data_IF_109024454098
#
_entry.id   IF_109024454098
#
_cell.length_a   1.000
_cell.length_b   1.000
_cell.length_c   1.000
_cell.angle_alpha   90.00
_cell.angle_beta   90.00
_cell.angle_gamma   90.00
#
_symmetry.space_group_name_H-M   'P 1'
#
loop_
_entity.id
_entity.type
_entity.pdbx_description
1 polymer ?
#
# COMPACT_ATOMS: atom_id res chain seq x y z
N UNK A 1 -14.52 -64.34 25.54
CA UNK A 1 -13.25 -64.75 26.35
C UNK A 1 -12.76 -63.73 26.48
N UNK A 2 -12.91 -62.51 27.35
CA UNK A 2 -12.72 -62.21 28.92
C UNK A 2 -11.22 -62.26 29.20
N UNK A 3 -11.15 -60.22 29.19
CA UNK A 3 -10.72 -59.97 30.73
C UNK A 3 -9.75 -60.42 31.54
N UNK A 4 -8.69 -59.58 31.86
CA UNK A 4 -8.44 -58.74 32.88
C UNK A 4 -7.12 -57.93 32.93
N UNK A 5 -7.03 -56.44 33.25
CA UNK A 5 -6.96 -55.33 34.50
C UNK A 5 -6.19 -56.07 35.91
N UNK A 6 -4.99 -55.56 36.00
CA UNK A 6 -4.63 -55.27 37.38
C UNK A 6 -3.21 -54.21 37.36
N UNK A 7 -3.46 -52.57 38.02
CA UNK A 7 -3.40 -52.44 39.22
C UNK A 7 -2.29 -53.16 40.07
N UNK A 8 -1.20 -52.50 40.76
CA UNK A 8 -1.46 -51.18 41.71
C UNK A 8 0.31 -51.14 42.22
N UNK A 9 0.80 -49.79 42.18
CA UNK A 9 1.65 -49.19 42.95
C UNK A 9 2.34 -47.92 42.87
N UNK A 10 1.79 -47.02 44.45
CA UNK A 10 2.89 -45.86 44.17
C UNK A 10 3.61 -45.54 45.11
N UNK A 11 4.56 -44.98 45.25
CA UNK A 11 5.34 -44.33 46.55
C UNK A 11 6.68 -43.31 46.06
N UNK A 12 6.24 -42.54 46.60
CA UNK A 12 7.12 -41.20 46.90
C UNK A 12 8.29 -40.92 47.79
N UNK A 13 9.42 -39.74 47.39
CA UNK A 13 10.31 -39.52 48.31
C UNK A 13 11.70 -39.15 47.70
N UNK A 14 12.72 -38.60 47.37
CA UNK A 14 12.84 -37.21 48.52
C UNK A 14 13.64 -36.10 47.17
N UNK A 15 13.51 -34.36 47.54
CA UNK A 15 14.09 -33.71 47.84
C UNK A 15 15.43 -33.73 47.24
N UNK A 16 16.58 -33.00 46.20
CA UNK A 16 17.39 -32.04 46.86
C UNK A 16 17.66 -30.91 46.62
N UNK A 17 18.20 -30.03 46.97
CA UNK A 17 18.23 -28.46 46.61
C UNK A 17 20.01 -28.32 46.12
N UNK A 18 19.98 -27.32 44.91
CA UNK A 18 21.26 -26.69 44.77
C UNK A 18 20.55 -25.38 44.60
N UNK A 19 21.34 -24.24 45.36
CA UNK A 19 21.31 -22.83 45.17
C UNK A 19 22.41 -21.86 44.10
N UNK A 20 21.41 -20.91 43.91
CA UNK A 20 22.14 -19.68 43.52
C UNK A 20 23.66 -19.01 43.64
N UNK A 21 24.64 -18.57 42.48
CA UNK A 21 25.63 -17.64 42.58
C UNK A 21 25.11 -16.71 41.65
N UNK A 22 25.52 -15.58 42.22
CA UNK A 22 24.76 -14.06 42.04
C UNK A 22 26.00 -13.73 41.17
N UNK A 23 25.53 -13.15 39.89
CA UNK A 23 26.65 -12.39 39.44
C UNK A 23 26.32 -10.99 38.20
N UNK A 24 25.49 -9.98 38.69
CA UNK A 24 25.19 -8.44 38.31
C UNK A 24 26.05 -8.33 36.90
N UNK A 25 25.50 -7.81 35.60
CA UNK A 25 25.55 -7.01 35.02
C UNK A 25 24.31 -6.59 34.93
N UNK A 26 24.36 -5.45 34.82
CA UNK A 26 23.14 -3.92 34.70
C UNK A 26 23.11 -3.52 33.34
N UNK A 27 21.96 -3.93 33.23
CA UNK A 27 21.21 -3.47 31.65
C UNK A 27 20.04 -2.65 32.36
N UNK A 28 20.72 -0.95 32.36
CA UNK A 28 19.51 -0.10 32.89
C UNK A 28 19.23 0.34 30.91
N UNK A 29 17.92 0.45 30.46
CA UNK A 29 17.10 1.23 29.70
C UNK A 29 16.69 0.67 28.72
N UNK A 30 15.01 -0.45 28.88
CA UNK A 30 14.65 -0.31 27.48
C UNK A 30 12.76 -0.92 27.86
N UNK A 31 12.14 -0.20 29.20
CA UNK A 31 11.27 -0.43 29.36
C UNK A 31 10.26 0.53 29.28
N UNK A 32 9.64 1.15 27.60
CA UNK A 32 8.79 1.76 27.53
C UNK A 32 8.23 1.18 25.93
N UNK A 33 8.98 0.35 25.07
CA UNK A 33 8.44 0.22 23.35
C UNK A 33 7.16 -1.03 23.39
N UNK A 34 7.26 -1.65 24.74
CA UNK A 34 6.05 -2.89 24.90
C UNK A 34 5.05 -2.99 25.00
N UNK A 35 4.48 -1.00 24.98
CA UNK A 35 3.07 -1.14 25.57
C UNK A 35 2.13 -0.67 24.94
N UNK A 36 2.94 -0.15 23.51
CA UNK A 36 2.18 0.64 22.14
C UNK A 36 1.57 -0.44 21.63
N UNK A 37 2.39 -1.69 21.24
CA UNK A 37 2.74 -2.64 20.00
C UNK A 37 1.32 -3.60 20.63
N UNK A 38 1.09 -3.79 21.86
CA UNK A 38 0.02 -4.57 22.45
C UNK A 38 -1.42 -3.84 22.21
N UNK A 39 -1.36 -2.69 22.10
CA UNK A 39 -2.22 -1.80 22.12
C UNK A 39 -3.14 -1.82 20.82
N UNK A 40 -1.93 -2.03 19.71
CA UNK A 40 -2.17 -1.77 18.29
C UNK A 40 -2.99 -3.77 18.26
N UNK A 41 -2.04 -4.47 18.17
CA UNK A 41 -1.98 -6.08 18.05
C UNK A 41 -4.30 -6.58 19.13
N UNK A 42 -4.42 -5.97 19.83
CA UNK A 42 -5.62 -6.18 21.01
C UNK A 42 -6.72 -5.18 19.59
N UNK A 43 -6.30 -4.70 18.59
CA UNK A 43 -7.45 -3.96 18.00
C UNK A 43 -8.14 -4.56 16.76
N UNK A 44 -6.77 -5.84 15.97
CA UNK A 44 -7.49 -6.81 15.11
C UNK A 44 -8.02 -8.09 15.19
N UNK A 45 -8.06 -8.36 16.49
CA UNK A 45 -9.52 -9.40 17.13
C UNK A 45 -11.17 -8.96 16.80
N UNK A 46 -11.47 -8.39 16.12
CA UNK A 46 -12.91 -8.39 15.81
C UNK A 46 -13.55 -7.72 14.75
N UNK A 47 -12.53 -6.92 13.99
CA UNK A 47 -12.71 -6.35 12.62
C UNK A 47 -13.79 -7.33 11.57
N UNK A 48 -14.69 -7.08 11.37
CA UNK A 48 -15.72 -7.52 10.78
C UNK A 48 -15.46 -6.81 8.82
N UNK A 49 -15.56 -8.36 7.69
CA UNK A 49 -14.83 -7.76 7.15
C UNK A 49 -16.00 -7.45 6.10
N UNK A 50 -15.87 -6.51 5.01
CA UNK A 50 -16.72 -5.60 3.94
C UNK A 50 -17.98 -6.75 3.47
N UNK A 51 -17.25 -7.65 3.08
CA UNK A 51 -18.25 -8.52 2.72
C UNK A 51 -19.54 -8.67 4.43
N UNK A 52 -19.16 -9.52 5.03
CA UNK A 52 -19.60 -9.69 6.42
C UNK A 52 -20.56 -8.26 6.91
N UNK A 53 -20.00 -6.97 6.56
CA UNK A 53 -20.48 -5.92 6.86
C UNK A 53 -21.94 -5.75 5.78
N UNK A 54 -21.68 -6.35 4.52
CA UNK A 54 -22.93 -6.18 3.60
C UNK A 54 -23.87 -6.77 4.13
N UNK A 55 -23.50 -8.34 4.25
CA UNK A 55 -24.63 -8.83 4.41
C UNK A 55 -25.26 -8.57 5.98
N UNK A 56 -24.78 -7.71 6.91
CA UNK A 56 -25.43 -7.02 8.00
C UNK A 56 -26.22 -6.26 7.58
N UNK A 57 -25.83 -5.60 6.43
CA UNK A 57 -26.96 -4.64 5.88
C UNK A 57 -27.84 -4.90 4.96
N UNK A 58 -28.31 -6.00 5.13
CA UNK A 58 -29.11 -7.02 4.12
C UNK A 58 -29.10 -6.15 2.73
N UNK A 59 -27.53 -6.00 2.17
CA UNK A 59 -27.39 -5.53 1.17
C UNK A 59 -27.71 -3.55 0.66
N UNK A 60 -28.09 -3.13 1.82
CA UNK A 60 -28.58 -2.00 1.68
C UNK A 60 -27.73 -1.17 1.28
N UNK A 61 -26.87 0.11 0.87
CA UNK A 61 -26.19 0.71 0.84
C UNK A 61 -26.46 2.13 2.40
N UNK A 62 -24.92 1.86 2.87
CA UNK A 62 -25.05 2.67 4.70
C UNK A 62 -24.89 4.21 4.04
N UNK A 63 -26.22 5.17 3.34
CA UNK A 63 -26.42 6.54 3.55
C UNK A 63 -26.26 7.26 4.62
N UNK A 64 -25.54 8.33 4.42
CA UNK A 64 -25.86 9.15 5.74
C UNK A 64 -26.17 10.54 4.96
N UNK A 65 -26.50 11.63 5.80
CA UNK A 65 -26.89 12.87 5.55
C UNK A 65 -25.74 13.74 5.17
N UNK A 66 -24.08 13.58 6.14
CA UNK A 66 -23.21 13.86 5.61
C UNK A 66 -22.47 13.87 4.04
N UNK A 67 -22.83 12.60 3.32
CA UNK A 67 -22.89 12.39 2.04
C UNK A 67 -23.46 13.88 1.26
N UNK A 68 -24.73 13.86 1.71
CA UNK A 68 -25.46 14.57 0.77
C UNK A 68 -25.34 16.00 1.35
N UNK A 69 -24.74 16.55 2.45
CA UNK A 69 -24.47 17.65 2.53
C UNK A 69 -22.78 17.84 1.35
N UNK A 70 -21.46 16.45 0.90
CA UNK A 70 -20.86 17.03 0.30
C UNK A 70 -21.06 16.89 -1.44
N UNK A 71 -22.00 16.86 -1.36
CA UNK A 71 -22.40 17.10 -2.96
C UNK A 71 -22.59 18.49 -3.55
N UNK A 72 -22.11 18.88 -4.90
CA UNK A 72 -21.86 19.87 -5.70
C UNK A 72 -22.98 20.81 -4.76
N UNK A 73 -22.62 22.34 -4.63
CA UNK A 73 -23.56 23.11 -4.00
C UNK A 73 -24.58 23.22 -5.09
N UNK A 74 -25.81 23.02 -4.40
CA UNK A 74 -27.24 23.18 -5.22
C UNK A 74 -27.87 22.16 -5.54
N UNK A 75 -26.85 20.73 -5.51
CA UNK A 75 -27.42 19.64 -6.27
C UNK A 75 -28.10 18.75 -5.30
N UNK A 76 -28.78 17.81 -5.61
CA UNK A 76 -30.31 17.56 -4.42
C UNK A 76 -29.96 15.86 -4.61
N UNK A 77 -30.09 15.14 -3.71
CA UNK A 77 -30.11 13.79 -3.77
C UNK A 77 -31.20 13.31 -4.29
N UNK A 78 -30.84 12.16 -4.91
CA UNK A 78 -32.52 11.19 -6.07
C UNK A 78 -31.89 9.81 -5.45
N UNK A 79 -30.92 8.90 -5.30
CA UNK A 79 -30.65 7.49 -5.09
C UNK A 79 -29.38 7.36 -5.10
N UNK A 80 -29.24 6.11 -4.09
CA UNK A 80 -27.76 5.45 -4.22
C UNK A 80 -27.95 4.21 -4.01
N UNK A 81 -27.14 3.35 -5.14
CA UNK A 81 -27.31 1.82 -4.86
C UNK A 81 -25.57 1.35 -4.65
N UNK A 82 -25.35 -0.05 -4.29
CA UNK A 82 -23.78 -0.05 -4.50
C UNK A 82 -23.84 -0.48 -5.85
N UNK A 83 -22.25 -0.35 -5.96
CA UNK A 83 -21.69 -0.24 -7.58
C UNK A 83 -20.01 -0.40 -7.22
N UNK A 84 -19.45 -1.60 -8.13
CA UNK A 84 -18.34 -2.04 -7.85
C UNK A 84 -18.04 -2.86 -6.71
N UNK A 85 -16.42 -3.45 -6.66
CA UNK A 85 -15.76 -4.19 -5.52
C UNK A 85 -14.60 -3.31 -5.21
N UNK A 86 -15.07 -3.71 -3.81
CA UNK A 86 -13.60 -3.22 -3.22
C UNK A 86 -12.95 -4.19 -2.11
N UNK A 87 -11.67 -4.59 -1.21
CA UNK A 87 -11.70 -5.44 -0.07
C UNK A 87 -11.36 -4.31 0.64
N UNK A 88 -11.04 -2.93 1.07
CA UNK A 88 -11.12 -2.26 2.15
C UNK A 88 -12.94 -1.49 2.55
N UNK A 89 -13.62 -1.43 1.72
CA UNK A 89 -14.22 -0.30 1.54
C UNK A 89 -15.80 -0.55 0.59
N UNK A 90 -16.54 -0.26 1.32
CA UNK A 90 -18.28 -0.44 0.40
C UNK A 90 -18.46 0.80 -0.27
N UNK A 91 -18.55 0.70 -1.77
CA UNK A 91 -18.77 1.67 -3.13
C UNK A 91 -19.75 1.49 -3.29
N UNK A 92 -20.05 2.79 -4.15
CA UNK A 92 -21.56 2.99 -4.44
C UNK A 92 -21.71 4.12 -5.60
N UNK A 93 -22.91 4.22 -5.71
CA UNK A 93 -23.04 5.47 -6.97
C UNK A 93 -23.82 6.19 -6.09
N UNK A 94 -24.27 7.08 -6.29
CA UNK A 94 -24.96 8.38 -5.76
C UNK A 94 -25.57 9.16 -6.84
N UNK A 95 -26.65 9.01 -7.30
CA UNK A 95 -27.52 10.06 -8.23
C UNK A 95 -28.01 11.47 -7.42
N UNK A 96 -27.48 12.35 -8.16
CA UNK A 96 -28.05 13.88 -7.57
C UNK A 96 -28.75 14.88 -8.99
N UNK A 97 -29.95 15.68 -8.71
CA UNK A 97 -30.12 16.80 -9.59
C UNK A 97 -29.14 17.44 -9.36
N UNK A 98 -28.88 18.03 -10.49
CA UNK A 98 -27.85 19.57 -10.28
C UNK A 98 -29.13 20.51 -10.84
N UNK A 99 -28.50 21.91 -10.58
CA UNK A 99 -29.52 23.13 -10.12
C UNK A 99 -30.10 23.15 -11.65
N UNK A 100 -29.69 22.79 -12.88
CA UNK A 100 -29.98 22.99 -14.24
C UNK A 100 -30.89 22.10 -14.36
N UNK A 101 -31.06 20.70 -13.67
CA UNK A 101 -31.71 19.97 -13.94
C UNK A 101 -31.54 18.55 -14.24
N UNK A 102 -30.19 18.57 -14.47
CA UNK A 102 -29.29 17.40 -14.87
C UNK A 102 -29.55 16.26 -13.74
N UNK A 103 -29.77 15.12 -14.09
CA UNK A 103 -29.01 13.99 -13.64
C UNK A 103 -27.75 13.68 -13.42
N UNK A 104 -26.68 13.83 -12.50
CA UNK A 104 -25.40 13.53 -12.45
C UNK A 104 -25.44 12.06 -11.26
N UNK A 105 -24.31 11.03 -11.79
CA UNK A 105 -24.21 9.87 -10.86
C UNK A 105 -22.51 10.47 -10.14
N UNK A 106 -22.36 9.92 -9.44
CA UNK A 106 -21.30 10.25 -8.23
C UNK A 106 -20.61 9.17 -7.57
N UNK A 107 -19.47 9.16 -7.55
CA UNK A 107 -18.86 7.81 -6.61
C UNK A 107 -18.52 7.84 -5.45
N UNK A 108 -19.02 6.86 -4.41
CA UNK A 108 -19.00 6.85 -3.37
C UNK A 108 -17.82 5.74 -2.59
N UNK A 109 -17.07 6.04 -1.74
CA UNK A 109 -16.67 4.93 -0.88
C UNK A 109 -17.11 5.16 0.23
N UNK A 110 -17.18 4.33 1.17
CA UNK A 110 -17.55 4.14 3.08
C UNK A 110 -16.28 3.24 3.83
N UNK A 111 -15.56 3.98 4.68
CA UNK A 111 -15.31 3.34 5.20
C UNK A 111 -15.54 2.69 6.76
N UNK A 112 -14.53 2.40 7.80
CA UNK A 112 -15.12 2.52 8.91
C UNK A 112 -13.82 2.12 9.73
N UNK A 113 -14.27 2.91 11.43
CA UNK A 113 -13.67 3.27 12.17
C UNK A 113 -12.16 4.71 11.86
N UNK A 114 -11.52 4.29 12.99
CA UNK A 114 -10.08 5.61 12.67
C UNK A 114 -9.12 5.08 11.74
N UNK A 115 -9.15 3.77 11.38
CA UNK A 115 -8.42 3.33 10.32
C UNK A 115 -8.90 4.25 8.86
N UNK A 116 -10.20 3.60 8.98
CA UNK A 116 -11.19 3.98 7.84
C UNK A 116 -10.84 5.99 7.47
N UNK A 117 -11.07 6.57 8.54
CA UNK A 117 -11.03 7.85 8.36
C UNK A 117 -9.19 8.16 7.43
N UNK A 118 -8.53 7.35 8.36
CA UNK A 118 -7.21 7.20 7.59
C UNK A 118 -7.24 7.41 6.04
N UNK A 119 -7.87 6.29 5.47
CA UNK A 119 -7.68 5.79 4.40
C UNK A 119 -8.43 6.68 3.27
N UNK A 120 -9.65 7.35 3.58
CA UNK A 120 -10.61 8.00 2.81
C UNK A 120 -10.06 9.66 2.72
N UNK A 121 -9.41 10.01 3.91
CA UNK A 121 -8.55 11.35 4.10
C UNK A 121 -7.73 11.51 3.12
N UNK A 122 -6.85 10.45 3.26
CA UNK A 122 -5.88 10.21 2.51
C UNK A 122 -5.59 10.27 0.92
N UNK A 123 -7.14 9.17 0.15
CA UNK A 123 -7.36 9.34 -1.12
C UNK A 123 -8.10 10.16 -1.27
N UNK A 124 -8.89 10.97 -0.80
CA UNK A 124 -9.36 12.41 -1.02
C UNK A 124 -8.14 13.50 -0.96
N UNK A 125 -7.20 13.61 -0.29
CA UNK A 125 -6.50 14.44 -0.17
C UNK A 125 -5.26 14.45 -1.43
N UNK A 126 -5.06 13.28 -1.75
CA UNK A 126 -4.44 12.50 -2.86
C UNK A 126 -4.68 12.82 -4.12
N UNK A 127 -6.12 12.42 -4.78
CA UNK A 127 -6.94 12.53 -5.72
C UNK A 127 -7.10 14.41 -5.92
N UNK A 128 -6.82 15.18 -4.78
CA UNK A 128 -6.96 16.79 -4.97
C UNK A 128 -5.95 17.05 -5.89
N UNK A 129 -4.82 16.52 -4.73
CA UNK A 129 -3.43 17.13 -5.54
C UNK A 129 -3.02 16.56 -7.08
N UNK A 130 -3.60 15.59 -7.26
CA UNK A 130 -3.41 15.18 -8.71
C UNK A 130 -4.42 15.75 -9.92
N UNK A 131 -5.74 15.87 -9.49
CA UNK A 131 -6.85 16.41 -10.08
C UNK A 131 -6.53 17.84 -10.44
N UNK A 132 -5.75 18.70 -9.67
CA UNK A 132 -5.04 20.28 -9.69
C UNK A 132 -4.23 20.55 -10.43
N UNK A 133 -3.37 19.60 -10.71
CA UNK A 133 -2.24 19.38 -11.77
C UNK A 133 -2.66 18.49 -13.07
N UNK A 134 -3.44 17.46 -13.49
CA UNK A 134 -4.09 17.08 -14.38
C UNK A 134 -5.90 16.85 -13.93
N UNK A 135 -6.32 17.07 -14.17
CA UNK A 135 -8.33 17.31 -14.36
C UNK A 135 -8.57 16.54 -14.81
N UNK A 136 -8.12 16.15 -15.54
CA UNK A 136 -8.41 14.66 -17.15
C UNK A 136 -7.88 13.18 -16.86
N UNK A 137 -7.25 13.39 -15.74
CA UNK A 137 -6.39 12.03 -15.24
C UNK A 137 -6.46 11.43 -13.86
N UNK A 138 -7.78 12.06 -12.98
CA UNK A 138 -8.21 11.62 -12.01
C UNK A 138 -9.86 11.87 -11.50
N UNK A 139 -10.58 11.20 -11.50
CA UNK A 139 -11.86 11.73 -10.83
C UNK A 139 -11.83 13.27 -10.07
N UNK A 140 -12.77 13.63 -10.38
CA UNK A 140 -12.83 14.96 -9.54
C UNK A 140 -13.31 14.63 -8.05
N UNK A 141 -12.38 15.49 -7.37
CA UNK A 141 -13.01 14.51 -5.65
C UNK A 141 -13.69 15.93 -5.06
N UNK A 142 -14.82 15.24 -4.90
CA UNK A 142 -16.00 15.98 -4.39
C UNK A 142 -15.61 16.41 -2.30
N UNK A 143 -15.92 15.71 -1.90
CA UNK A 143 -15.69 15.84 -0.74
C UNK A 143 -14.90 14.31 0.44
N UNK A 144 -14.51 14.18 1.15
CA UNK A 144 -14.29 13.72 2.32
C UNK A 144 -15.04 13.72 3.83
N UNK A 145 -15.33 13.10 4.69
CA UNK A 145 -16.38 13.70 5.77
C UNK A 145 -16.22 12.20 7.00
N UNK A 146 -17.04 12.91 8.32
CA UNK A 146 -17.53 11.71 9.40
C UNK A 146 -18.86 11.78 8.76
N UNK A 147 -19.67 10.56 9.31
CA UNK A 147 -21.26 10.26 9.08
C UNK A 147 -21.61 11.12 10.21
N UNK A 148 -22.56 11.52 10.53
CA UNK A 148 -23.19 11.96 11.40
C UNK A 148 -23.76 10.91 12.68
N UNK A 149 -24.30 10.01 12.06
CA UNK A 149 -25.19 8.93 12.85
C UNK A 149 -24.53 7.68 12.63
N UNK A 150 -23.62 6.99 13.06
CA UNK A 150 -23.30 5.78 12.95
C UNK A 150 -22.70 4.99 14.00
N UNK A 151 -22.53 4.05 14.58
CA UNK A 151 -21.99 3.25 15.31
C UNK A 151 -22.04 2.12 14.92
N UNK A 152 -20.33 1.54 14.15
CA UNK A 152 -19.19 2.01 14.53
C UNK A 152 -18.68 3.48 14.12
N UNK A 153 -18.13 4.62 14.19
CA UNK A 153 -17.63 5.87 12.96
C UNK A 153 -17.72 4.92 12.14
N UNK A 154 -18.29 6.47 11.04
CA UNK A 154 -17.59 5.98 9.72
C UNK A 154 -17.32 7.03 9.01
N UNK A 155 -17.29 6.56 8.02
CA UNK A 155 -16.23 8.31 6.84
C UNK A 155 -16.26 7.88 5.57
N UNK A 156 -16.51 8.78 4.83
CA UNK A 156 -16.87 8.74 3.31
C UNK A 156 -15.81 9.57 2.71
N UNK A 157 -15.23 9.13 1.17
CA UNK A 157 -15.30 9.71 -0.13
C UNK A 157 -16.01 9.87 -1.09
N UNK A 158 -16.43 11.00 -1.59
CA UNK A 158 -17.08 11.23 -2.62
C UNK A 158 -16.31 11.93 -4.05
N UNK A 159 -16.63 11.90 -5.28
CA UNK A 159 -15.64 12.05 -6.44
C UNK A 159 -16.68 11.75 -7.19
N UNK A 160 -16.09 12.51 -8.59
CA UNK A 160 -16.74 12.02 -9.84
C UNK A 160 -16.95 10.57 -10.46
N UNK A 161 -18.37 10.32 -10.59
CA UNK A 161 -18.40 9.05 -11.24
C UNK A 161 -18.44 8.81 -12.77
N UNK A 162 -16.97 8.53 -13.13
CA UNK A 162 -16.81 7.82 -14.36
C UNK A 162 -16.77 6.88 -14.53
N UNK A 163 -17.72 6.75 -16.40
CA UNK A 163 -17.44 4.81 -16.77
C UNK A 163 -16.09 4.81 -17.02
N UNK A 164 -15.68 3.44 -16.98
CA UNK A 164 -14.37 3.13 -17.13
C UNK A 164 -14.60 2.03 -17.73
N UNK A 165 -13.55 1.72 -18.75
CA UNK A 165 -13.06 0.21 -19.40
C UNK A 165 -11.92 0.09 -17.88
N UNK A 166 -12.11 -1.03 -17.49
CA UNK A 166 -11.02 -1.50 -16.19
C UNK A 166 -10.13 -2.44 -16.88
N UNK A 167 -10.92 -3.05 -18.12
CA UNK A 167 -9.85 -4.31 -18.24
C UNK A 167 -9.04 -4.17 -19.57
N UNK A 168 -9.14 -2.72 -20.46
CA UNK A 168 -8.17 -2.77 -21.47
C UNK A 168 -6.88 -1.97 -20.91
N UNK A 169 -6.10 -2.63 -21.55
CA UNK A 169 -4.61 -1.87 -20.85
C UNK A 169 -4.38 -0.55 -21.93
N UNK A 170 -4.31 0.44 -21.03
CA UNK A 170 -3.63 1.72 -21.96
C UNK A 170 -2.32 1.69 -22.75
N UNK A 171 -2.54 2.40 -23.88
CA UNK A 171 -1.05 2.36 -24.94
C UNK A 171 -0.54 3.19 -23.75
N UNK A 172 1.07 2.30 -24.37
CA UNK A 172 1.88 2.98 -23.48
C UNK A 172 2.59 3.77 -23.43
N UNK A 173 2.79 4.40 -24.94
CA UNK A 173 3.65 5.80 -25.37
C UNK A 173 2.63 7.12 -23.96
N UNK A 174 1.20 7.38 -25.21
CA UNK A 174 0.19 7.93 -24.18
C UNK A 174 0.29 7.91 -22.56
N UNK A 175 -0.11 6.70 -21.85
CA UNK A 175 0.02 6.61 -20.92
C UNK A 175 1.47 6.92 -19.60
N UNK A 176 2.27 6.55 -20.40
CA UNK A 176 3.29 7.27 -19.67
C UNK A 176 4.55 8.62 -19.92
N UNK A 177 3.15 8.95 -21.21
CA UNK A 177 4.08 10.56 -21.21
C UNK A 177 3.01 11.47 -20.24
N UNK A 178 1.71 11.33 -19.66
CA UNK A 178 1.18 11.67 -18.55
C UNK A 178 1.50 11.45 -17.68
N UNK A 179 1.81 10.55 -17.10
CA UNK A 179 2.55 9.81 -16.05
C UNK A 179 3.75 10.68 -15.84
N UNK A 180 4.73 10.68 -16.82
CA UNK A 180 5.89 11.46 -16.54
C UNK A 180 5.96 13.19 -16.22
N UNK A 181 4.86 13.31 -16.89
CA UNK A 181 3.88 14.90 -17.29
C UNK A 181 3.34 14.94 -15.43
N UNK A 182 2.81 14.10 -15.18
CA UNK A 182 2.64 14.52 -13.01
C UNK A 182 3.31 14.56 -12.54
N UNK A 183 4.74 14.11 -12.91
CA UNK A 183 6.04 13.86 -11.91
C UNK A 183 6.91 14.91 -12.31
N UNK A 184 6.67 15.25 -13.75
CA UNK A 184 7.27 16.43 -13.96
C UNK A 184 6.95 17.97 -13.28
N UNK A 185 5.84 18.02 -13.42
CA UNK A 185 4.64 18.91 -12.75
C UNK A 185 4.54 19.72 -11.60
N UNK A 186 4.16 18.63 -11.38
CA UNK A 186 4.36 18.76 -9.26
C UNK A 186 5.26 19.28 -8.96
N UNK A 187 4.96 19.78 -7.65
CA UNK A 187 6.01 20.73 -6.55
C UNK A 187 5.73 20.34 -5.27
N UNK A 188 6.54 19.84 -4.57
CA UNK A 188 6.62 19.83 -2.76
C UNK A 188 6.15 21.18 -2.79
N UNK A 189 5.57 21.02 -1.74
CA UNK A 189 4.92 22.20 -1.15
C UNK A 189 6.26 22.78 0.05
N UNK A 190 7.01 21.71 0.32
CA UNK A 190 7.42 22.20 1.19
C UNK A 190 9.82 21.86 0.82
N UNK A 191 9.14 21.06 -0.80
CA UNK A 191 10.75 20.99 -1.07
C UNK A 191 11.30 19.72 -0.67
N UNK A 192 10.72 19.01 0.39
CA UNK A 192 11.05 18.03 0.83
C UNK A 192 10.62 16.48 0.22
N UNK A 193 10.88 15.24 0.40
CA UNK A 193 9.78 13.93 0.35
C UNK A 193 8.88 13.80 1.35
N UNK A 194 7.58 13.54 1.42
CA UNK A 194 6.44 13.03 2.04
C UNK A 194 5.24 13.53 1.93
N UNK A 195 4.42 13.93 2.73
CA UNK A 195 3.14 14.28 2.54
C UNK A 195 2.54 15.29 4.12
N UNK A 196 1.22 15.57 3.65
CA UNK A 196 0.39 16.10 4.56
C UNK A 196 -0.34 15.62 5.76
N UNK A 197 -0.56 14.55 4.88
CA UNK A 197 -1.76 13.65 5.65
C UNK A 197 -1.02 12.51 5.62
N UNK A 198 -1.57 11.21 6.21
CA UNK A 198 -1.26 9.98 6.11
C UNK A 198 -1.79 9.63 5.06
N UNK A 199 -1.57 8.52 4.22
CA UNK A 199 -1.81 7.92 3.46
C UNK A 199 -1.89 6.29 2.75
N UNK A 200 -2.51 5.71 2.41
CA UNK A 200 -2.48 4.03 2.39
C UNK A 200 -1.93 3.45 0.92
N UNK A 201 -1.43 2.60 0.70
CA UNK A 201 -1.17 1.44 -0.47
C UNK A 201 -2.57 0.41 0.03
N UNK A 202 -3.24 0.52 -0.44
CA UNK A 202 -4.35 -0.69 0.09
C UNK A 202 -4.72 -0.22 1.78
N UNK A 203 -4.57 -1.58 2.64
CA UNK A 203 -5.28 -0.68 4.34
C UNK A 203 -3.60 -0.78 5.02
N UNK A 204 -2.81 -0.52 4.11
CA UNK A 204 -1.52 -0.29 4.97
C UNK A 204 -0.66 1.08 4.68
N UNK A 205 -1.11 2.23 5.87
CA UNK A 205 -0.76 3.31 6.07
C UNK A 205 0.84 3.69 5.75
N UNK A 206 1.38 4.13 5.24
CA UNK A 206 2.99 5.37 4.78
C UNK A 206 3.06 5.97 6.09
N UNK A 207 4.49 5.91 6.12
CA UNK A 207 5.31 6.80 6.88
C UNK A 207 5.64 8.27 5.94
N UNK A 208 4.79 9.17 6.03
CA UNK A 208 4.70 10.12 5.18
C UNK A 208 5.16 11.37 6.16
N UNK A 209 6.33 11.36 6.89
CA UNK A 209 6.84 12.55 7.65
C UNK A 209 7.65 12.94 7.03
N UNK A 210 7.64 14.46 6.69
CA UNK A 210 8.57 14.79 5.67
C UNK A 210 10.08 15.29 5.96
N UNK A 211 10.87 14.29 5.15
CA UNK A 211 12.06 14.08 4.90
C UNK A 211 13.27 15.04 3.29
N UNK A 212 14.29 15.55 4.08
CA UNK A 212 15.28 15.75 2.95
C UNK A 212 16.32 14.92 1.95
N UNK A 213 16.21 13.33 3.07
CA UNK A 213 16.73 12.48 2.18
C UNK A 213 16.07 11.34 1.72
N UNK A 214 15.78 11.15 0.70
CA UNK A 214 15.08 10.14 0.15
C UNK A 214 15.54 8.81 0.08
N UNK A 215 16.79 8.51 0.64
CA UNK A 215 17.23 7.41 1.35
C UNK A 215 16.57 6.67 2.65
N UNK A 216 16.56 8.22 3.63
CA UNK A 216 16.42 8.40 5.05
C UNK A 216 14.51 7.61 4.96
N UNK A 217 14.31 8.87 3.95
CA UNK A 217 12.78 8.70 3.96
C UNK A 217 11.76 7.18 3.25
N UNK A 218 12.81 6.88 2.14
CA UNK A 218 12.59 5.21 1.59
C UNK A 218 13.09 4.22 2.77
N UNK A 219 14.17 4.21 3.85
CA UNK A 219 14.20 3.54 4.26
C UNK A 219 13.16 3.40 5.86
N UNK A 220 12.48 4.37 6.22
CA UNK A 220 11.35 4.10 7.73
C UNK A 220 10.08 3.47 6.32
N UNK A 221 9.48 4.30 5.42
CA UNK A 221 8.86 3.71 4.50
C UNK A 221 8.98 2.05 4.38
N UNK A 222 9.99 1.12 4.01
CA UNK A 222 10.19 -0.07 3.72
C UNK A 222 10.12 -0.80 5.44
N UNK A 223 10.90 -0.15 6.70
CA UNK A 223 11.07 -0.63 8.10
C UNK A 223 9.16 -0.44 8.21
N UNK A 224 8.86 0.41 8.46
CA UNK A 224 7.54 0.08 8.06
C UNK A 224 6.30 -1.21 7.83
N UNK A 225 6.46 -1.11 6.70
CA UNK A 225 5.83 -2.25 5.96
C UNK A 225 6.24 -3.53 6.33
N UNK A 226 7.31 -3.69 6.81
CA UNK A 226 8.35 -4.86 7.26
C UNK A 226 7.86 -4.79 8.66
N UNK A 227 7.89 -4.16 9.55
CA UNK A 227 6.66 -4.00 10.50
C UNK A 227 5.40 -4.40 10.79
N UNK A 228 4.77 -3.93 9.99
CA UNK A 228 2.94 -5.06 9.62
C UNK A 228 3.22 -6.04 8.83
N UNK A 229 3.97 -6.64 8.39
CA UNK A 229 4.48 -8.24 7.48
C UNK A 229 4.72 -8.60 8.65
N UNK A 230 5.45 -8.34 9.42
CA UNK A 230 5.77 -9.41 10.67
C UNK A 230 4.85 -9.38 11.30
N UNK A 231 3.91 -8.66 11.94
CA UNK A 231 2.98 -8.79 12.98
C UNK A 231 1.81 -9.42 12.28
N UNK A 232 1.38 -9.08 10.60
CA UNK A 232 0.78 -10.10 10.39
C UNK A 232 1.03 -11.99 9.91
N UNK A 233 2.43 -11.80 8.97
CA UNK A 233 2.44 -13.27 8.64
C UNK A 233 3.81 -13.89 9.71
N UNK A 234 3.99 -13.37 10.42
CA UNK A 234 4.91 -13.95 11.72
C UNK A 234 6.21 -13.60 11.74
N UNK A 235 7.13 -14.36 12.08
CA UNK A 235 8.95 -14.02 12.07
C UNK A 235 9.20 -15.00 10.78
N UNK A 236 10.01 -14.12 10.42
CA UNK A 236 10.89 -15.16 9.20
C UNK A 236 12.62 -14.78 9.35
N UNK A 237 13.04 -15.36 10.22
CA UNK A 237 14.49 -14.51 10.56
C UNK A 237 15.67 -14.18 9.28
N UNK A 238 15.44 -15.05 8.36
CA UNK A 238 16.91 -14.79 7.26
C UNK A 238 16.03 -13.61 6.18
N UNK A 239 14.50 -12.97 6.74
CA UNK A 239 13.78 -12.04 5.73
C UNK A 239 14.09 -11.03 6.97
N UNK A 240 14.62 -10.87 8.03
CA UNK A 240 14.32 -9.79 8.94
C UNK A 240 16.10 -9.21 8.97
N UNK A 241 17.09 -10.77 8.98
CA UNK A 241 17.81 -10.08 8.45
C UNK A 241 18.07 -9.56 7.26
N UNK A 242 17.78 -10.08 6.04
CA UNK A 242 18.04 -9.39 4.90
C UNK A 242 17.88 -7.70 4.64
N UNK A 243 16.49 -7.57 5.46
CA UNK A 243 15.80 -5.88 5.87
C UNK A 243 16.72 -5.68 6.07
N UNK A 244 17.07 -5.88 7.04
CA UNK A 244 18.26 -4.82 8.46
C UNK A 244 19.33 -4.66 7.32
N UNK A 245 19.90 -5.75 6.29
CA UNK A 245 21.32 -5.65 5.55
C UNK A 245 20.96 -4.40 4.35
N UNK A 246 19.23 -4.65 3.79
CA UNK A 246 19.16 -4.01 3.03
C UNK A 246 18.73 -2.06 3.40
N UNK A 247 18.34 -2.20 4.94
CA UNK A 247 18.36 -0.85 5.63
C UNK A 247 19.70 -0.01 5.78
N UNK A 248 20.34 -1.00 6.12
CA UNK A 248 21.66 -0.10 6.85
C UNK A 248 22.73 -0.26 5.73
N UNK A 249 22.54 -1.03 4.47
CA UNK A 249 24.12 -1.15 3.59
C UNK A 249 23.41 -0.63 2.54
N UNK A 250 22.04 -1.14 1.75
CA UNK A 250 21.75 -0.96 0.27
C UNK A 250 21.41 0.37 0.39
N UNK A 251 20.10 0.89 1.02
CA UNK A 251 19.41 1.92 0.61
C UNK A 251 20.65 3.02 0.34
N UNK A 252 21.54 3.18 1.80
CA UNK A 252 22.61 3.81 1.62
C UNK A 252 23.21 4.28 0.46
N UNK A 253 23.71 3.25 0.12
CA UNK A 253 24.46 2.87 -1.34
C UNK A 253 24.03 3.36 -2.77
N UNK A 254 22.30 2.86 -2.83
CA UNK A 254 21.73 2.77 -3.90
C UNK A 254 20.98 3.93 -3.89
N UNK A 255 20.37 4.65 -2.58
CA UNK A 255 19.25 5.75 -2.83
C UNK A 255 20.25 7.11 -2.96
N UNK A 256 21.24 6.76 -1.52
CA UNK A 256 22.02 7.96 -0.95
C UNK A 256 22.74 8.18 -2.15
N UNK A 257 23.50 7.73 -3.20
CA UNK A 257 23.81 8.14 -4.39
C UNK A 257 23.13 9.41 -5.25
N UNK A 258 21.99 9.42 -5.38
CA UNK A 258 21.15 10.28 -6.14
C UNK A 258 20.72 11.20 -5.21
N UNK A 259 21.43 11.77 -4.47
CA UNK A 259 21.84 13.35 -4.09
C UNK A 259 23.21 13.38 -2.95
N UNK A 260 24.08 12.28 -3.65
CA UNK A 260 25.52 12.59 -3.32
C UNK A 260 25.88 13.65 -4.79
N UNK A 261 27.19 13.82 -4.36
CA UNK A 261 28.05 14.44 -5.42
C UNK A 261 28.07 15.61 -6.21
N UNK A 262 26.64 16.27 -5.48
CA UNK A 262 26.20 17.35 -6.23
C UNK A 262 24.47 17.05 -7.29
N UNK A 263 24.19 15.92 -7.04
CA UNK A 263 23.14 15.34 -7.59
C UNK A 263 22.36 15.47 -6.98
N UNK A 264 20.84 15.93 -7.66
CA UNK A 264 19.64 16.45 -7.29
C UNK A 264 18.58 15.24 -7.87
N UNK A 265 17.51 15.17 -6.59
CA UNK A 265 16.37 14.53 -7.27
C UNK A 265 15.32 15.34 -6.80
N UNK A 266 14.12 15.24 -7.65
CA UNK A 266 12.93 16.12 -7.48
C UNK A 266 12.35 15.50 -6.45
N UNK A 267 11.73 15.49 -5.37
CA UNK A 267 10.64 14.91 -4.84
C UNK A 267 8.72 15.23 -5.76
N UNK A 268 8.96 14.66 -6.29
CA UNK A 268 7.42 14.36 -7.23
C UNK A 268 6.04 13.74 -6.74
N UNK A 269 5.14 14.16 -6.32
CA UNK A 269 4.17 13.45 -6.52
C UNK A 269 3.87 12.61 -7.02
N UNK A 270 3.49 11.18 -6.35
CA UNK A 270 3.14 9.46 -6.81
C UNK A 270 2.01 9.28 -7.04
N UNK A 271 1.52 8.87 -7.35
CA UNK A 271 0.26 8.07 -7.30
C UNK A 271 -0.14 6.98 -5.83
N UNK A 272 1.22 6.39 -5.71
CA UNK A 272 1.85 5.27 -4.42
C UNK A 272 1.13 4.57 -4.92
N UNK A 273 0.15 4.08 -5.33
CA UNK A 273 -0.47 2.66 -5.44
C UNK A 273 -0.69 2.02 -7.11
N UNK A 274 0.10 2.49 -7.90
CA UNK A 274 -0.02 2.36 -9.30
C UNK A 274 0.13 0.91 -10.07
N UNK A 275 -1.02 0.24 -10.41
CA UNK A 275 -0.62 -0.96 -10.76
C UNK A 275 -2.15 -1.03 -11.89
N UNK A 276 -2.14 -1.79 -12.96
CA UNK A 276 -3.10 -1.64 -13.89
C UNK A 276 -4.35 -2.52 -13.29
N UNK A 277 -5.09 -2.38 -11.87
CA UNK A 277 -6.20 -2.48 -11.58
C UNK A 277 -6.54 -1.03 -10.92
N UNK A 278 -5.28 -0.30 -10.88
CA UNK A 278 -6.04 1.16 -10.10
C UNK A 278 -5.76 2.25 -11.28
N UNK A 279 -6.30 1.60 -12.41
CA UNK A 279 -6.66 2.51 -13.73
C UNK A 279 -7.64 2.09 -14.48
N UNK A 280 -8.34 3.46 -15.58
CA UNK A 280 -9.23 3.12 -16.22
C UNK A 280 -9.22 3.55 -17.94
N UNK A 281 -9.85 3.27 -18.73
CA UNK A 281 -10.04 4.26 -19.91
C UNK A 281 -11.28 4.44 -19.82
N UNK A 282 -11.66 6.10 -19.84
CA UNK A 282 -12.99 6.69 -20.00
C UNK A 282 -14.08 6.27 -20.89
N UNK A 283 -15.03 5.71 -21.32
CA UNK A 283 -15.60 5.17 -21.70
C UNK A 283 -16.03 6.79 -23.08
N UNK A 284 -16.32 7.64 -22.31
CA UNK A 284 -16.76 9.04 -22.95
C UNK A 284 -15.54 9.33 -23.91
N UNK A 285 -14.33 9.68 -23.42
CA UNK A 285 -13.52 10.46 -24.18
C UNK A 285 -12.04 9.20 -24.29
N UNK A 286 -12.33 8.37 -24.10
CA UNK A 286 -11.01 6.92 -24.27
C UNK A 286 -9.84 7.64 -23.85
N UNK A 287 -9.46 8.36 -22.76
CA UNK A 287 -8.48 8.79 -22.34
C UNK A 287 -7.86 7.74 -20.86
N UNK A 288 -7.10 7.75 -20.52
CA UNK A 288 -6.65 7.17 -18.88
C UNK A 288 -6.97 7.62 -18.22
N UNK A 289 -7.86 6.96 -16.66
CA UNK A 289 -7.70 8.02 -15.68
C UNK A 289 -7.25 7.20 -14.54
N UNK A 290 -7.04 7.14 -13.77
CA UNK A 290 -6.37 7.33 -12.72
C UNK A 290 -7.53 6.96 -11.20
N UNK A 291 -7.17 6.13 -10.18
CA UNK A 291 -8.29 6.20 -8.86
C UNK A 291 -7.10 5.40 -7.87
N UNK A 292 -7.95 5.59 -6.84
CA UNK A 292 -6.95 4.60 -6.01
C UNK A 292 -5.97 5.50 -5.06
N UNK A 293 -5.81 6.45 -5.10
CA UNK A 293 -4.36 7.59 -5.18
C UNK A 293 -3.96 6.92 -3.47
N UNK A 294 -3.25 6.77 -3.62
CA UNK A 294 -2.03 6.82 -2.40
C UNK A 294 -0.87 7.60 -2.14
N UNK A 295 -0.82 8.70 -2.18
CA UNK A 295 0.10 9.45 -2.80
C UNK A 295 0.75 10.03 -1.68
N UNK A 296 2.05 10.68 -2.54
CA UNK A 296 3.22 11.15 -1.62
C UNK A 296 4.31 11.95 -2.31
N UNK A 297 4.78 13.03 -1.73
CA UNK A 297 6.27 13.65 -2.63
C UNK A 297 7.55 12.20 -2.78
N UNK A 298 7.56 11.68 -3.88
CA UNK A 298 8.70 10.84 -3.77
C UNK A 298 9.87 10.56 -4.80
N UNK A 299 10.72 10.09 -4.96
CA UNK A 299 11.56 10.02 -5.92
C UNK A 299 10.70 9.29 -7.28
N UNK A 300 10.70 9.87 -8.00
CA UNK A 300 9.57 9.78 -9.43
C UNK A 300 9.81 7.82 -9.93
N UNK A 301 11.21 7.24 -9.81
CA UNK A 301 10.75 6.30 -9.97
C UNK A 301 10.34 5.02 -8.75
N UNK A 302 10.31 5.53 -8.01
CA UNK A 302 9.89 4.63 -6.41
C UNK A 302 8.26 4.33 -7.46
N UNK A 303 7.44 4.87 -8.13
CA UNK A 303 6.07 4.34 -8.73
C UNK A 303 6.12 3.13 -9.69
N UNK A 304 7.10 3.05 -10.72
CA UNK A 304 7.76 2.07 -11.33
C UNK A 304 7.95 0.91 -10.65
N UNK A 305 8.68 0.80 -9.24
CA UNK A 305 8.97 -0.11 -8.69
C UNK A 305 7.79 -1.39 -8.38
N UNK A 306 6.50 -0.66 -8.14
CA UNK A 306 5.28 -1.37 -8.00
C UNK A 306 5.25 -2.19 -9.45
N UNK A 307 5.48 -1.90 -10.80
CA UNK A 307 5.54 -2.36 -11.92
C UNK A 307 6.10 -3.51 -11.96
N UNK A 308 7.32 -3.76 -10.79
CA UNK A 308 8.00 -5.04 -10.82
C UNK A 308 6.94 -6.72 -10.27
N UNK A 309 6.23 -5.90 -9.97
CA UNK A 309 4.87 -6.94 -8.79
C UNK A 309 4.38 -8.07 -9.62
N UNK A 310 4.31 -8.99 -8.76
CA UNK A 310 3.04 -9.91 -9.52
C UNK A 310 1.97 -9.18 -9.68
N UNK A 311 1.27 -8.83 -8.78
CA UNK A 311 -0.27 -8.07 -9.38
C UNK A 311 -0.06 -7.13 -10.49
N UNK A 312 1.31 -6.57 -10.40
CA UNK A 312 1.07 -5.48 -12.39
C UNK A 312 1.66 -6.48 -13.21
N UNK A 313 1.17 -7.48 -13.89
CA UNK A 313 1.58 -7.90 -15.12
C UNK A 313 1.57 -7.25 -16.38
N UNK A 314 0.78 -6.40 -16.95
CA UNK A 314 0.91 -5.60 -17.73
C UNK A 314 1.72 -4.56 -17.74
N UNK A 315 1.54 -3.63 -16.52
CA UNK A 315 3.36 -2.37 -16.52
C UNK A 315 4.39 -3.83 -16.13
N UNK A 316 4.57 -4.20 -16.13
CA UNK A 316 6.09 -4.82 -15.82
C UNK A 316 6.51 -5.22 -17.38
N UNK A 317 5.69 -4.93 -18.53
CA UNK A 317 6.48 -4.87 -19.45
C UNK A 317 7.30 -4.12 -19.79
N UNK A 318 8.72 -4.33 -19.87
CA UNK A 318 9.52 -3.38 -20.61
C UNK A 318 9.34 -1.92 -21.40
N UNK A 319 8.01 -2.30 -22.55
CA UNK A 319 7.65 -1.34 -22.47
C UNK A 319 7.17 -0.01 -22.33
N UNK A 320 6.20 -0.45 -20.71
CA UNK A 320 5.83 0.98 -20.72
C UNK A 320 7.05 1.18 -19.72
N UNK A 321 7.92 0.93 -18.86
CA UNK A 321 9.20 1.81 -18.09
C UNK A 321 9.84 2.21 -19.27
N UNK A 322 10.08 1.68 -20.53
CA UNK A 322 10.97 2.28 -21.60
C UNK A 322 10.55 3.32 -22.36
N UNK A 323 8.89 3.29 -22.29
CA UNK A 323 8.65 4.80 -22.50
C UNK A 323 8.47 5.45 -21.64
N UNK A 324 8.08 5.36 -20.33
CA UNK A 324 7.83 6.62 -19.21
C UNK A 324 9.97 7.29 -19.68
N UNK A 325 10.79 5.81 -19.64
CA UNK A 325 11.97 6.58 -19.42
C UNK A 325 12.27 7.53 -20.62
N UNK A 326 11.50 7.28 -21.78
CA UNK A 326 11.84 8.59 -23.06
C UNK A 326 11.18 9.83 -22.50
N UNK A 327 10.29 9.91 -21.73
CA UNK A 327 9.69 11.17 -21.39
C UNK A 327 10.57 12.05 -20.14
N UNK A 328 10.33 10.98 -19.04
CA UNK A 328 11.21 11.12 -17.69
C UNK A 328 12.76 10.21 -17.49
N UNK A 329 13.57 10.66 -17.63
CA UNK A 329 14.67 9.73 -18.07
C UNK A 329 15.01 9.49 -16.52
N UNK A 330 16.08 8.31 -16.22
CA UNK A 330 16.71 7.61 -15.23
C UNK A 330 17.49 8.75 -14.80
N UNK A 331 17.38 8.79 -12.94
CA UNK A 331 18.30 9.39 -12.11
C UNK A 331 19.61 8.83 -11.92
N UNK A 332 20.46 9.61 -11.80
CA UNK A 332 22.15 9.41 -12.51
C UNK A 332 22.59 8.14 -10.72
N UNK A 333 23.16 7.16 -10.58
CA UNK A 333 23.61 6.57 -11.96
C UNK A 333 22.59 5.55 -12.83
N UNK A 334 22.40 6.46 -14.26
CA UNK A 334 21.91 5.50 -15.09
C UNK A 334 21.63 3.92 -14.89
N UNK A 335 23.08 3.40 -14.79
CA UNK A 335 22.92 1.92 -14.88
C UNK A 335 22.52 0.87 -13.67
N UNK A 336 22.44 2.20 -12.38
CA UNK A 336 21.87 1.85 -11.51
C UNK A 336 20.37 1.97 -11.26
N UNK A 337 19.91 2.03 -12.14
CA UNK A 337 18.08 2.05 -12.66
C UNK A 337 17.58 0.89 -12.59
N UNK A 338 17.46 -0.24 -12.56
CA UNK A 338 17.11 -1.21 -12.91
C UNK A 338 17.32 -1.80 -10.88
N UNK A 339 17.82 -1.61 -10.74
CA UNK A 339 18.53 -2.49 -9.51
C UNK A 339 17.88 -1.18 -7.93
N UNK A 340 17.48 0.43 -8.28
CA UNK A 340 16.72 0.90 -7.46
C UNK A 340 15.24 0.88 -7.62
N UNK A 341 14.92 0.13 -8.91
CA UNK A 341 13.57 -0.18 -9.32
C UNK A 341 13.07 -1.57 -8.53
N UNK A 342 14.19 -2.88 -8.73
CA UNK A 342 14.40 -3.75 -8.07
C UNK A 342 13.78 -3.44 -6.58
N UNK A 343 14.75 -2.53 -5.56
CA UNK A 343 14.84 -2.17 -4.53
C UNK A 343 13.22 -1.46 -4.12
N UNK A 344 12.77 -0.85 -4.88
CA UNK A 344 11.38 -0.20 -5.13
C UNK A 344 9.92 -1.17 -4.72
N UNK A 345 10.60 -2.35 -5.65
CA UNK A 345 9.76 -3.46 -5.61
C UNK A 345 9.77 -3.99 -4.43
N UNK A 346 10.36 -3.96 -3.54
CA UNK A 346 10.45 -5.04 -2.13
C UNK A 346 9.36 -4.03 -1.29
N UNK A 347 9.07 -2.83 -0.96
CA UNK A 347 8.23 -2.27 -0.38
C UNK A 347 6.56 -2.77 -0.99
N UNK A 348 6.56 -2.72 -2.01
CA UNK A 348 5.27 -3.16 -3.05
C UNK A 348 4.61 -4.22 -2.59
N UNK A 349 5.94 -5.47 -2.86
CA UNK A 349 5.87 -6.66 -2.00
C UNK A 349 5.58 -6.61 -0.53
N UNK A 350 6.42 -6.54 -0.19
CA UNK A 350 5.87 -6.67 1.34
C UNK A 350 4.43 -6.10 1.71
N UNK A 351 4.11 -4.99 1.29
CA UNK A 351 3.04 -4.28 1.52
C UNK A 351 2.16 -5.07 0.98
N UNK A 352 1.96 -6.20 0.07
CA UNK A 352 0.62 -6.92 -0.44
C UNK A 352 1.10 -8.03 0.55
N UNK A 353 1.90 -8.71 0.54
CA UNK A 353 2.21 -9.92 1.68
C UNK A 353 1.20 -9.27 3.10
N UNK A 354 1.45 -8.29 3.48
CA UNK A 354 1.06 -7.34 4.68
C UNK A 354 -0.58 -7.52 4.57
N UNK A 355 -0.81 -6.69 3.46
CA UNK A 355 -2.33 -6.66 3.34
C UNK A 355 -3.15 -8.40 2.81
N UNK A 356 -2.69 -9.29 2.76
CA UNK A 356 -3.01 -10.62 2.00
C UNK A 356 -2.28 -11.67 2.83
N UNK A 357 -2.21 -12.14 3.60
CA UNK A 357 -1.65 -13.43 4.62
C UNK A 357 -1.42 -14.82 3.51
N UNK A 358 -0.03 -15.11 3.48
CA UNK A 358 -0.01 -16.59 2.74
C UNK A 358 0.29 -15.94 1.63
N UNK A 359 0.61 -14.84 0.61
CA UNK A 359 0.70 -13.98 -0.60
C UNK A 359 2.13 -14.44 -0.83
N UNK A 360 2.43 -15.06 -2.01
CA UNK A 360 3.72 -15.64 -2.78
C UNK A 360 4.94 -14.07 -2.38
N UNK A 361 4.23 -12.92 -2.70
CA UNK A 361 5.10 -11.63 -2.94
C UNK A 361 5.83 -11.59 -1.75
N UNK A 362 5.35 -11.93 -0.38
CA UNK A 362 6.64 -12.44 0.30
C UNK A 362 7.69 -12.71 0.26
N UNK A 363 7.76 -13.63 -0.32
CA UNK A 363 9.03 -14.46 -0.66
C UNK A 363 9.72 -13.83 -2.41
N UNK A 364 9.20 -13.85 -3.13
CA UNK A 364 9.55 -12.25 -4.13
C UNK A 364 10.18 -11.20 -3.48
N UNK A 365 9.60 -10.68 -2.59
CA UNK A 365 10.45 -9.86 -1.74
C UNK A 365 11.94 -10.15 -1.18
N UNK A 366 11.95 -11.14 -0.03
CA UNK A 366 12.75 -11.84 0.20
C UNK A 366 14.14 -11.57 -0.65
N UNK A 367 13.65 -12.76 -2.34
CA UNK A 367 14.68 -13.18 -3.24
C UNK A 367 15.10 -11.89 -3.73
N UNK A 368 14.39 -10.95 -4.16
CA UNK A 368 15.13 -9.58 -4.26
C UNK A 368 16.12 -8.39 -3.45
N UNK A 369 15.89 -9.17 -1.34
CA UNK A 369 16.68 -8.60 -0.88
C UNK A 369 17.96 -9.54 -1.43
N UNK A 370 18.06 -10.69 -1.32
CA UNK A 370 19.11 -11.32 -1.68
C UNK A 370 19.75 -11.25 -2.50
N UNK A 371 19.50 -10.76 -3.73
CA UNK A 371 19.85 -10.28 -4.84
C UNK A 371 20.96 -9.08 -5.03
N UNK A 372 20.10 -8.34 -3.89
CA UNK A 372 20.86 -6.62 -3.72
C UNK A 372 21.72 -6.90 -2.74
N UNK A 373 21.86 -7.66 -1.61
CA UNK A 373 22.46 -8.12 -0.86
C UNK A 373 23.57 -8.92 -1.68
N UNK A 374 23.73 -9.99 -2.33
CA UNK A 374 24.64 -10.93 -3.19
C UNK A 374 25.38 -9.64 -3.75
N UNK A 375 24.79 -8.95 -4.49
CA UNK A 375 25.25 -7.70 -5.58
C UNK A 375 26.21 -6.32 -4.40
N UNK A 376 25.42 -5.67 -3.66
CA UNK A 376 26.27 -4.45 -2.86
C UNK A 376 26.58 -4.85 -1.65
N UNK A 377 25.97 -5.76 -0.75
CA UNK A 377 26.45 -5.60 0.80
C UNK A 377 26.34 -7.10 1.02
N UNK A 378 27.22 -8.32 0.60
CA UNK A 378 27.00 -9.67 1.19
C UNK A 378 27.03 -10.21 2.30
N UNK A 379 26.38 -10.95 3.09
CA UNK A 379 26.27 -11.30 4.19
C UNK A 379 25.89 -12.61 4.07
N UNK A 380 26.52 -13.08 5.66
CA UNK A 380 25.71 -14.98 5.73
C UNK A 380 24.57 -15.24 6.40
N UNK A 381 23.89 -15.99 6.30
CA UNK A 381 22.37 -16.32 7.26
C UNK A 381 21.42 -15.79 6.56
N UNK A 382 21.67 -15.59 5.12
CA UNK A 382 20.58 -15.63 4.17
C UNK A 382 20.32 -16.19 3.03
N UNK A 383 19.54 -16.67 1.86
CA UNK A 383 19.77 -17.39 1.07
C UNK A 383 20.41 -16.71 -0.08
N UNK A 384 20.79 -17.33 -1.38
CA UNK A 384 21.13 -16.78 -2.17
C UNK A 384 19.89 -16.48 -3.25
N UNK A 385 19.99 -15.65 -4.53
CA UNK A 385 19.32 -15.00 -5.51
C UNK A 385 18.74 -16.02 -6.29
N UNK A 386 18.02 -16.94 -6.50
CA UNK A 386 17.18 -17.44 -7.54
C UNK A 386 16.35 -17.05 -8.25
N UNK A 387 16.81 -16.73 -9.47
CA UNK A 387 16.16 -16.73 -10.86
C UNK A 387 15.11 -17.32 -11.14
N UNK A 388 14.72 -18.17 -10.67
CA UNK A 388 13.86 -19.34 -11.22
C UNK A 388 12.73 -19.06 -10.29
N UNK A 389 12.73 -18.03 -9.44
CA UNK A 389 11.34 -17.39 -8.88
C UNK A 389 11.37 -16.21 -8.87
N UNK A 390 12.13 -15.45 -9.98
CA UNK A 390 11.63 -14.12 -10.09
C UNK A 390 10.46 -14.03 -11.04
N UNK A 391 9.71 -12.86 -10.66
CA UNK A 391 8.74 -12.63 -11.53
C UNK A 391 9.02 -11.87 -13.05
N UNK A 392 10.31 -10.74 -13.01
CA UNK A 392 10.32 -10.64 -13.97
C UNK A 392 11.42 -11.33 -14.91
N UNK A 393 11.57 -12.69 -14.38
CA UNK A 393 12.23 -13.88 -15.43
C UNK A 393 11.26 -14.80 -15.92
N UNK A 394 10.22 -15.32 -14.94
CA UNK A 394 9.77 -16.00 -14.75
C UNK A 394 7.96 -15.92 -15.53
N UNK A 395 8.06 -14.43 -16.05
CA UNK A 395 6.65 -13.94 -16.03
C UNK A 395 5.45 -14.24 -14.94
N UNK A 396 6.03 -14.81 -13.52
CA UNK A 396 4.93 -15.46 -12.45
C UNK A 396 3.80 -13.78 -12.57
N UNK A 397 2.57 -13.87 -12.29
CA UNK A 397 1.54 -13.03 -12.14
C UNK A 397 0.41 -13.78 -10.73
N UNK A 398 -0.21 -12.93 -10.25
CA UNK A 398 -1.24 -13.15 -9.46
C UNK A 398 -2.36 -12.73 -10.19
N UNK A 399 -3.81 -13.63 -9.37
CA UNK A 399 -4.61 -12.54 -9.58
C UNK A 399 -5.23 -11.95 -8.19
N UNK A 400 -5.25 -10.49 -8.40
CA UNK A 400 -5.22 -9.92 -7.05
C UNK A 400 -6.65 -10.06 -6.07
N UNK A 401 -6.84 -9.98 -5.29
CA UNK A 401 -8.37 -9.90 -4.55
C UNK A 401 -8.97 -11.42 -4.25
N UNK A 402 -8.52 -12.21 -5.74
CA UNK A 402 -9.38 -13.75 -5.88
C UNK A 402 -9.40 -14.30 -4.37
N UNK A 403 -8.28 -14.30 -3.51
CA UNK A 403 -8.73 -14.86 -2.13
C UNK A 403 -9.98 -14.43 -0.96
N UNK A 404 -10.16 -13.14 -1.14
CA UNK A 404 -11.14 -12.09 -1.24
C UNK A 404 -12.70 -12.39 -1.64
N UNK A 405 -12.07 -13.01 -2.86
CA UNK A 405 -13.48 -13.21 -3.13
C UNK A 405 -14.74 -12.01 -4.20
N UNK A 406 -13.58 -11.11 -4.56
CA UNK A 406 -13.86 -9.73 -5.13
C UNK A 406 -13.75 -10.30 -6.83
N UNK A 407 -13.47 -11.24 -7.41
CA UNK A 407 -13.17 -11.82 -8.80
C UNK A 407 -13.96 -12.62 -9.49
#
# INVERSE_FOLDING_TARGET
MNQTCSRVGCQSLHQDSVQLGFGRFQWVGLRNLTVCAVAFARGMEGQISIKERLIQLDGKFPMDEAVIEALPKGATFISVENYGTSAWTITGRVMALDPDGTEKPYFLKVAYGDHGAIMLEGEFESSKDIYRLMPDFIPEPFGFGRYKVQNPATYFYLSEFVDMDVTTAPEPIVFTSRLAELHKTSQSPTGKFGYHVTTCDGKMNHTVEWEESWADFYEKLLRNVCKLDLETNGPWPELERATEQVATKIIPRLLGTLQAENRHIKPSIIHGDLWEGNMGINMETGDTILFDAGSYYAHNEMELGHWRCEFSSIFRSKVYTRHYLRFYPAAEPVDEFDDRNRLYSIKGAINYAAGHPGSPLRKTAYNNMCYLCEKYAPIDGIDKYDPRIDPSITGARIVPHLLEGLI
#
